data_IF_499116465945
#
_entry.id   IF_499116465945
#
_cell.length_a   1.000
_cell.length_b   1.000
_cell.length_c   1.000
_cell.angle_alpha   90.00
_cell.angle_beta   90.00
_cell.angle_gamma   90.00
#
_symmetry.space_group_name_H-M   'P 1'
#
loop_
_entity.id
_entity.type
_entity.pdbx_description
1 polymer ?
#
# COMPACT_ATOMS: atom_id res chain seq x y z
N UNK A 1 -18.70 -48.97 5.86
CA UNK A 1 -18.89 -48.47 6.88
C UNK A 1 -17.85 -47.05 7.43
N UNK A 2 -16.58 -47.13 6.01
CA UNK A 2 -15.37 -45.75 6.64
C UNK A 2 -15.69 -44.52 6.02
N UNK A 3 -16.10 -44.93 4.76
CA UNK A 3 -16.37 -43.71 3.83
C UNK A 3 -17.67 -42.27 4.39
N UNK A 4 -18.54 -42.46 5.09
CA UNK A 4 -19.91 -41.43 5.69
C UNK A 4 -18.33 -40.44 6.69
N UNK A 5 -18.22 -41.14 7.76
CA UNK A 5 -16.83 -41.02 8.87
C UNK A 5 -15.83 -40.29 8.20
N UNK A 6 -15.10 -40.72 7.14
CA UNK A 6 -13.95 -40.06 6.68
C UNK A 6 -14.23 -38.65 5.96
N UNK A 7 -15.86 -38.63 5.30
CA UNK A 7 -15.89 -37.37 4.35
C UNK A 7 -16.52 -36.48 5.62
N UNK A 8 -17.57 -36.82 6.39
CA UNK A 8 -17.58 -35.49 7.48
C UNK A 8 -16.01 -34.92 8.11
N UNK A 9 -15.74 -35.69 8.82
CA UNK A 9 -14.42 -35.44 9.09
C UNK A 9 -13.44 -34.92 8.50
N UNK A 10 -13.50 -34.72 7.06
CA UNK A 10 -12.92 -34.38 6.20
C UNK A 10 -13.19 -32.44 5.74
N UNK A 11 -14.96 -32.55 6.14
CA UNK A 11 -15.51 -31.19 6.05
C UNK A 11 -14.90 -30.43 7.15
N UNK A 12 -14.85 -31.25 8.49
CA UNK A 12 -14.89 -30.05 9.56
C UNK A 12 -12.72 -29.65 9.63
N UNK A 13 -12.51 -30.41 9.33
CA UNK A 13 -11.06 -29.80 8.78
C UNK A 13 -10.88 -28.86 8.00
N UNK A 14 -11.95 -28.84 7.09
CA UNK A 14 -11.94 -27.82 5.55
C UNK A 14 -12.29 -26.60 6.16
N UNK A 15 -13.34 -26.64 7.19
CA UNK A 15 -14.48 -25.39 7.83
C UNK A 15 -12.85 -24.92 8.30
N UNK A 16 -12.41 -25.48 9.51
CA UNK A 16 -11.68 -25.33 10.54
C UNK A 16 -10.38 -24.29 9.60
N UNK A 17 -9.60 -24.81 8.63
CA UNK A 17 -8.61 -24.69 7.61
C UNK A 17 -8.98 -22.84 7.23
N UNK A 18 -10.19 -23.16 6.47
CA UNK A 18 -11.17 -21.71 5.82
C UNK A 18 -10.85 -20.74 6.87
N UNK A 19 -11.10 -21.12 8.36
CA UNK A 19 -11.43 -19.88 9.54
C UNK A 19 -9.95 -19.65 9.93
N UNK A 20 -9.15 -20.49 9.80
CA UNK A 20 -7.44 -19.93 10.00
C UNK A 20 -7.35 -18.88 9.18
N UNK A 21 -7.25 -19.35 8.30
CA UNK A 21 -7.06 -19.05 6.86
C UNK A 21 -7.72 -17.51 7.02
N UNK A 22 -8.99 -17.16 7.19
CA UNK A 22 -9.53 -16.13 6.74
C UNK A 22 -9.04 -15.04 8.39
N UNK A 23 -9.17 -15.69 9.24
CA UNK A 23 -8.38 -14.71 10.22
C UNK A 23 -7.16 -14.21 9.64
N UNK A 24 -6.59 -15.03 9.51
CA UNK A 24 -5.35 -14.73 9.31
C UNK A 24 -5.15 -13.58 7.81
N UNK A 25 -5.96 -13.27 7.30
CA UNK A 25 -6.49 -12.94 5.79
C UNK A 25 -6.85 -11.51 6.25
N UNK A 26 -7.46 -11.09 6.96
CA UNK A 26 -8.18 -10.05 7.97
C UNK A 26 -6.75 -9.59 8.61
N UNK A 27 -5.85 -10.35 9.54
CA UNK A 27 -5.25 -9.41 10.40
C UNK A 27 -4.00 -9.31 9.66
N UNK A 28 -3.91 -9.61 8.06
CA UNK A 28 -2.76 -8.94 6.76
C UNK A 28 -3.70 -7.58 6.58
N UNK A 29 -4.81 -8.19 6.19
CA UNK A 29 -5.38 -6.53 5.80
C UNK A 29 -5.43 -5.62 6.37
N UNK A 30 -5.35 -5.72 7.97
CA UNK A 30 -5.36 -4.61 8.92
C UNK A 30 -4.34 -4.17 9.27
N UNK A 31 -3.14 -4.88 8.92
CA UNK A 31 -1.63 -4.46 8.98
C UNK A 31 -1.59 -3.75 7.83
N UNK A 32 -1.49 -4.15 6.80
CA UNK A 32 -1.04 -3.45 5.46
C UNK A 32 -2.11 -2.46 5.31
N UNK A 33 -3.33 -1.93 5.91
CA UNK A 33 -3.97 -0.18 6.07
C UNK A 33 -2.86 0.60 6.89
N UNK A 34 -2.54 -0.32 8.55
CA UNK A 34 -1.77 0.61 9.01
C UNK A 34 -0.42 1.27 8.69
N UNK A 35 0.53 -0.07 7.79
CA UNK A 35 1.44 0.48 6.73
C UNK A 35 1.34 1.59 5.79
N UNK A 36 0.00 1.06 5.08
CA UNK A 36 -0.03 2.33 4.02
C UNK A 36 -0.57 3.36 4.39
N UNK A 37 -1.19 3.77 5.57
CA UNK A 37 -1.33 4.99 6.07
C UNK A 37 0.06 5.75 6.64
N UNK A 38 0.93 4.96 6.84
CA UNK A 38 2.28 5.54 7.49
C UNK A 38 3.15 5.68 6.11
N UNK A 39 2.74 5.07 4.93
CA UNK A 39 3.48 5.51 3.75
C UNK A 39 3.09 6.24 3.52
N UNK A 40 1.68 6.73 2.98
CA UNK A 40 1.41 8.31 2.74
C UNK A 40 1.37 9.62 3.47
N UNK A 41 2.03 8.93 4.72
CA UNK A 41 2.24 10.48 5.46
C UNK A 41 3.88 10.73 4.95
N UNK A 42 4.75 9.49 5.15
CA UNK A 42 6.12 9.10 4.68
C UNK A 42 6.25 10.09 3.16
N UNK A 43 5.62 9.49 2.49
CA UNK A 43 5.72 10.35 1.00
C UNK A 43 4.94 11.78 0.81
N UNK A 44 4.16 12.59 1.66
CA UNK A 44 3.89 13.62 1.36
C UNK A 44 5.02 14.21 2.30
N UNK A 45 5.68 13.86 3.69
CA UNK A 45 6.74 14.40 3.86
C UNK A 45 8.13 14.86 3.17
N UNK A 46 8.14 14.02 2.25
CA UNK A 46 9.31 13.29 1.26
C UNK A 46 9.42 14.55 0.29
N UNK A 47 7.72 14.94 -0.32
CA UNK A 47 7.34 15.68 -1.05
C UNK A 47 7.74 16.92 -0.62
N UNK A 48 6.76 17.31 0.50
CA UNK A 48 7.68 18.61 1.27
C UNK A 48 8.83 19.12 1.23
N UNK A 49 10.03 18.56 1.50
CA UNK A 49 11.48 18.19 1.69
C UNK A 49 11.83 18.72 0.26
N UNK A 50 11.34 17.86 -0.49
CA UNK A 50 11.79 18.17 -2.24
C UNK A 50 10.99 20.18 -2.49
N UNK A 51 10.12 20.13 -2.14
CA UNK A 51 9.87 21.23 -2.46
C UNK A 51 11.03 22.56 -1.76
N UNK A 52 11.07 22.06 -0.43
CA UNK A 52 11.83 23.45 0.70
C UNK A 52 13.08 23.38 -0.36
N UNK A 53 13.88 22.17 -0.87
CA UNK A 53 15.24 21.96 -1.62
C UNK A 53 14.82 23.03 -3.08
N UNK A 54 13.85 22.51 -3.73
CA UNK A 54 13.71 23.56 -4.84
C UNK A 54 13.48 25.43 -4.46
N UNK A 55 12.96 25.40 -3.63
CA UNK A 55 12.11 26.31 -3.19
C UNK A 55 13.73 27.48 -2.74
N UNK A 56 14.70 26.53 -2.00
CA UNK A 56 15.89 27.12 -1.26
C UNK A 56 16.91 27.80 -2.44
N UNK A 57 17.15 26.18 -3.54
CA UNK A 57 18.00 26.38 -4.78
C UNK A 57 17.55 27.75 -5.86
N UNK A 58 15.75 28.06 -5.62
CA UNK A 58 15.58 29.07 -6.80
C UNK A 58 16.15 30.39 -5.55
N UNK A 59 16.21 30.35 -4.52
CA UNK A 59 16.65 31.78 -3.34
C UNK A 59 18.13 31.83 -4.08
N UNK A 60 18.68 30.79 -4.00
CA UNK A 60 20.14 31.11 -4.30
C UNK A 60 20.26 31.70 -6.05
N UNK A 61 19.50 30.99 -7.08
CA UNK A 61 19.71 31.38 -8.52
C UNK A 61 19.23 32.83 -8.41
N UNK A 62 18.01 33.34 -7.87
CA UNK A 62 18.11 34.83 -7.59
C UNK A 62 19.08 35.95 -6.71
N UNK A 63 19.90 35.30 -5.88
CA UNK A 63 21.28 35.76 -5.63
C UNK A 63 22.30 35.55 -6.79
N UNK A 64 22.29 34.73 -7.17
CA UNK A 64 23.04 34.67 -8.72
C UNK A 64 22.80 35.93 -9.55
N UNK A 65 21.88 35.86 -10.28
CA UNK A 65 21.23 37.07 -10.86
C UNK A 65 21.43 38.40 -10.57
N UNK A 66 21.88 38.26 -9.17
CA UNK A 66 21.67 40.12 -7.75
C UNK A 66 23.11 40.32 -8.51
N UNK A 67 23.96 39.24 -8.18
CA UNK A 67 25.11 39.25 -8.32
C UNK A 67 25.81 39.90 -9.48
N UNK A 68 25.25 39.31 -10.64
CA UNK A 68 25.53 39.32 -12.21
C UNK A 68 25.05 41.69 -12.50
N UNK A 69 23.89 41.29 -11.92
CA UNK A 69 23.77 42.88 -12.16
C UNK A 69 24.55 43.60 -11.52
N UNK A 70 25.53 43.45 -10.47
CA UNK A 70 26.08 44.67 -9.46
C UNK A 70 25.81 45.70 -8.64
N UNK A 71 24.11 45.25 -8.63
CA UNK A 71 23.11 46.24 -7.59
C UNK A 71 23.65 45.47 -6.55
N UNK A 72 24.21 46.82 -5.66
CA UNK A 72 24.25 46.41 -3.86
C UNK A 72 22.87 46.36 -3.09
N UNK A 73 21.68 46.84 -4.29
CA UNK A 73 20.26 47.03 -3.58
C UNK A 73 19.66 45.11 -3.66
N UNK A 74 20.36 45.37 -4.74
CA UNK A 74 19.17 43.92 -5.07
C UNK A 74 20.00 43.02 -4.83
N UNK A 75 21.42 42.91 -4.94
CA UNK A 75 22.12 41.95 -4.25
C UNK A 75 21.64 41.51 -2.26
N UNK A 76 21.25 42.98 -1.64
CA UNK A 76 21.51 42.36 -0.23
C UNK A 76 19.55 42.22 -0.04
N UNK A 77 19.20 42.17 -1.07
CA UNK A 77 17.05 41.81 -0.82
C UNK A 77 17.57 40.37 -1.57
N UNK A 78 18.30 39.86 -2.42
CA UNK A 78 18.23 38.68 -2.84
C UNK A 78 18.59 37.72 -1.22
N UNK A 79 19.69 38.04 -1.48
CA UNK A 79 20.65 37.54 0.48
C UNK A 79 20.25 37.51 1.39
N UNK A 80 19.02 38.91 1.93
CA UNK A 80 17.93 38.55 3.12
C UNK A 80 17.57 37.63 2.86
N UNK A 81 16.67 37.24 1.54
CA UNK A 81 15.84 35.63 1.23
C UNK A 81 16.41 34.27 1.40
N UNK A 82 18.12 34.57 1.14
CA UNK A 82 18.36 33.34 1.91
C UNK A 82 18.57 32.80 3.30
N UNK A 83 17.89 31.67 3.40
CA UNK A 83 17.81 31.05 5.32
C UNK A 83 19.04 30.51 5.39
N UNK A 84 20.48 30.61 4.79
CA UNK A 84 21.68 29.65 5.20
C UNK A 84 22.16 31.30 5.55
N UNK A 85 22.76 31.36 6.97
CA UNK A 85 23.64 32.28 6.92
C UNK A 85 24.95 32.30 6.58
N UNK A 86 25.57 30.94 6.05
CA UNK A 86 27.05 31.13 5.62
C UNK A 86 26.98 31.47 4.39
N UNK A 87 25.87 30.91 3.72
CA UNK A 87 25.41 31.70 2.04
C UNK A 87 25.34 33.21 2.24
N UNK A 88 24.22 33.46 3.02
CA UNK A 88 24.04 34.63 3.25
C UNK A 88 25.44 35.79 3.56
N UNK A 89 26.16 35.19 4.22
CA UNK A 89 27.42 35.57 4.64
C UNK A 89 28.49 36.00 3.98
N UNK A 90 28.27 35.05 2.63
CA UNK A 90 29.23 34.72 1.60
C UNK A 90 28.64 36.23 0.40
N UNK A 91 27.92 36.40 0.60
CA UNK A 91 27.02 37.60 -0.37
C UNK A 91 26.88 39.14 -0.03
N UNK A 92 27.06 39.06 1.59
CA UNK A 92 26.77 40.33 2.34
C UNK A 92 27.91 40.62 2.81
N UNK A 93 29.75 40.17 2.18
CA UNK A 93 30.86 40.63 2.53
C UNK A 93 31.52 42.08 1.58
N UNK A 94 31.86 42.77 2.36
CA UNK A 94 32.37 44.30 2.00
C UNK A 94 33.52 43.74 0.92
N UNK A 95 33.33 43.05 0.52
CA UNK A 95 34.61 43.01 -0.76
C UNK A 95 34.41 43.49 -1.99
N UNK A 96 34.39 44.21 -2.95
CA UNK A 96 34.38 44.46 -3.92
C UNK A 96 35.98 43.89 -5.43
N UNK A 97 35.89 42.69 -5.00
CA UNK A 97 37.19 42.14 -5.82
C UNK A 97 36.33 40.87 -6.81
N UNK A 98 36.58 41.11 -8.17
CA UNK A 98 35.71 40.39 -9.37
C UNK A 98 36.31 38.71 -9.08
N UNK A 99 37.19 38.74 -8.26
CA UNK A 99 37.78 37.10 -7.99
C UNK A 99 36.95 36.85 -7.02
N UNK A 100 36.85 37.47 -5.96
CA UNK A 100 35.81 37.05 -5.13
C UNK A 100 34.28 36.58 -5.77
N UNK A 101 34.09 37.58 -6.36
CA UNK A 101 32.72 37.78 -6.96
C UNK A 101 32.11 36.06 -7.31
N UNK A 102 33.64 35.65 -8.80
CA UNK A 102 33.37 34.21 -9.36
C UNK A 102 33.44 33.73 -8.24
N UNK A 103 34.05 33.33 -7.18
CA UNK A 103 34.28 32.70 -6.37
C UNK A 103 33.03 32.17 -5.61
N UNK A 104 32.42 33.59 -5.00
CA UNK A 104 31.02 33.56 -4.59
C UNK A 104 30.38 32.69 -5.30
N UNK A 105 29.93 33.32 -6.71
CA UNK A 105 29.37 32.98 -7.65
C UNK A 105 29.29 31.28 -7.82
N UNK A 106 30.38 30.84 -8.38
CA UNK A 106 31.05 29.10 -8.30
C UNK A 106 29.97 28.68 -7.04
N UNK A 107 30.35 29.03 -6.17
CA UNK A 107 29.87 28.53 -4.81
C UNK A 107 28.71 27.97 -4.65
N UNK A 108 27.87 29.43 -4.77
CA UNK A 108 26.17 29.71 -4.57
C UNK A 108 25.73 28.66 -5.60
N UNK A 109 26.54 28.89 -7.21
CA UNK A 109 25.80 27.88 -8.67
C UNK A 109 25.82 26.22 -8.00
N UNK A 110 26.97 25.69 -7.41
CA UNK A 110 27.46 24.48 -6.89
C UNK A 110 25.81 23.95 -5.90
N UNK A 111 26.25 25.10 -4.73
CA UNK A 111 24.84 24.33 -3.82
C UNK A 111 23.47 25.03 -4.26
N UNK A 112 23.11 25.50 -5.32
CA UNK A 112 22.23 25.75 -6.06
C UNK A 112 21.80 24.32 -6.70
N UNK A 113 23.14 23.56 -7.21
CA UNK A 113 22.57 22.41 -8.13
C UNK A 113 23.06 21.33 -7.42
N UNK A 114 23.49 21.20 -6.60
CA UNK A 114 22.98 20.36 -5.15
C UNK A 114 21.77 20.30 -4.78
N UNK A 115 21.39 21.26 -4.34
CA UNK A 115 19.43 21.72 -4.16
C UNK A 115 18.51 20.83 -4.89
N UNK A 116 18.74 21.02 -6.23
CA UNK A 116 17.91 20.74 -7.40
C UNK A 116 18.44 19.50 -7.69
N UNK A 117 19.34 19.08 -7.37
CA UNK A 117 19.41 17.48 -7.47
C UNK A 117 18.94 16.56 -6.82
N UNK A 118 19.26 16.87 -5.25
CA UNK A 118 18.50 16.22 -3.74
C UNK A 118 17.00 16.58 -4.38
N UNK A 119 16.22 17.06 -4.68
CA UNK A 119 15.12 17.52 -5.07
C UNK A 119 14.60 17.02 -6.07
N UNK A 120 15.06 16.75 -7.01
CA UNK A 120 14.78 15.86 -7.78
C UNK A 120 15.01 14.45 -7.89
N UNK A 121 15.78 14.00 -6.78
CA UNK A 121 15.64 12.17 -6.74
C UNK A 121 14.93 12.18 -5.52
N UNK A 122 14.37 13.50 -4.60
CA UNK A 122 13.50 12.73 -3.61
C UNK A 122 12.30 13.13 -4.58
N UNK A 123 11.76 13.93 -5.53
CA UNK A 123 10.95 13.60 -6.19
C UNK A 123 10.41 12.21 -6.78
N UNK A 124 11.69 11.37 -7.71
CA UNK A 124 11.69 10.48 -8.28
C UNK A 124 11.31 9.24 -7.29
N UNK A 125 12.06 9.19 -6.17
CA UNK A 125 11.72 8.82 -5.10
C UNK A 125 9.89 7.94 -4.55
N UNK A 126 9.97 9.72 -4.30
CA UNK A 126 8.53 9.63 -4.10
C UNK A 126 7.32 8.98 -5.10
N UNK A 127 7.81 9.26 -6.50
CA UNK A 127 6.85 8.64 -7.46
C UNK A 127 6.98 7.31 -7.44
N UNK A 128 8.27 6.58 -6.94
CA UNK A 128 8.53 5.26 -7.26
C UNK A 128 7.78 4.43 -5.93
N UNK A 129 7.72 5.15 -4.90
CA UNK A 129 6.94 4.69 -3.71
C UNK A 129 5.60 4.35 -3.90
N UNK A 130 5.28 5.41 -4.70
CA UNK A 130 3.96 5.90 -4.67
C UNK A 130 3.28 4.76 -5.69
N UNK A 131 4.01 4.76 -6.44
CA UNK A 131 3.81 3.23 -7.51
C UNK A 131 3.75 2.00 -7.04
N UNK A 132 4.40 1.68 -5.91
CA UNK A 132 4.94 0.40 -5.21
C UNK A 132 3.61 0.77 -4.43
N UNK A 133 2.98 1.67 -3.43
CA UNK A 133 2.17 1.46 -2.81
C UNK A 133 0.71 1.45 -3.54
N UNK A 134 0.42 1.48 -4.49
CA UNK A 134 -0.77 1.48 -5.77
C UNK A 134 -0.89 0.01 -5.85
N UNK A 135 0.35 -0.40 -6.37
CA UNK A 135 0.29 -2.16 -6.44
C UNK A 135 -0.07 -3.08 -5.26
N UNK A 136 0.51 -2.91 -4.20
CA UNK A 136 0.02 -2.90 -2.66
C UNK A 136 -1.18 -2.77 -2.47
N UNK A 137 -1.80 -1.74 -2.94
CA UNK A 137 -3.36 -1.51 -2.56
C UNK A 137 -4.04 -2.30 -3.73
N UNK A 138 -3.59 -2.74 -4.77
CA UNK A 138 -4.61 -3.40 -5.75
C UNK A 138 -4.42 -4.64 -5.07
N UNK A 139 -3.03 -5.34 -4.62
CA UNK A 139 -3.20 -7.03 -3.78
C UNK A 139 -4.46 -6.78 -3.03
N UNK A 140 -3.93 -5.52 -1.84
CA UNK A 140 -4.89 -5.63 -1.01
C UNK A 140 -6.41 -5.59 -0.82
N UNK A 141 -7.13 -4.90 -1.99
CA UNK A 141 -8.47 -5.22 -2.80
C UNK A 141 -8.31 -6.52 -3.05
N UNK A 142 -7.85 -7.34 -3.93
CA UNK A 142 -8.12 -8.73 -4.55
C UNK A 142 -8.17 -9.66 -3.16
N UNK A 143 -6.78 -9.15 -2.03
CA UNK A 143 -6.59 -10.37 -0.94
C UNK A 143 -8.40 -9.59 -0.25
N UNK A 144 -9.27 -8.84 -0.12
CA UNK A 144 -10.27 -8.63 0.43
C UNK A 144 -11.40 -9.39 -0.43
N UNK A 145 -11.79 -8.62 -1.75
CA UNK A 145 -12.60 -9.68 -2.30
C UNK A 145 -12.44 -10.76 -2.45
N UNK A 146 -11.33 -11.72 -2.26
CA UNK A 146 -10.79 -13.00 -1.70
C UNK A 146 -11.49 -13.41 -0.64
N UNK A 147 -11.51 -13.17 0.37
CA UNK A 147 -11.81 -13.19 1.77
C UNK A 147 -13.58 -12.70 1.76
N UNK A 148 -14.01 -11.99 1.13
CA UNK A 148 -15.66 -12.08 1.15
C UNK A 148 -16.44 -12.78 0.36
N UNK A 149 -15.39 -13.70 -0.56
CA UNK A 149 -16.06 -14.98 -1.54
C UNK A 149 -16.02 -16.36 -0.54
N UNK A 150 -14.87 -16.08 0.57
CA UNK A 150 -14.73 -17.44 1.53
C UNK A 150 -16.22 -17.17 2.21
N UNK A 151 -16.04 -16.14 2.84
CA UNK A 151 -17.34 -15.23 3.47
C UNK A 151 -18.65 -16.06 3.12
N UNK A 152 -18.91 -16.17 1.69
CA UNK A 152 -20.14 -16.52 0.90
C UNK A 152 -19.88 -17.81 1.12
N UNK A 153 -19.12 -18.38 0.68
CA UNK A 153 -19.13 -19.57 0.64
C UNK A 153 -18.94 -20.44 2.04
N UNK A 154 -18.71 -20.33 3.17
CA UNK A 154 -18.77 -20.80 4.33
C UNK A 154 -20.31 -20.83 4.59
N UNK A 155 -21.60 -20.50 4.58
CA UNK A 155 -22.82 -20.63 4.84
C UNK A 155 -23.25 -21.99 4.03
N UNK A 156 -22.82 -21.74 2.86
CA UNK A 156 -23.23 -22.95 1.44
C UNK A 156 -22.73 -24.54 2.08
N UNK A 157 -21.39 -24.42 2.74
CA UNK A 157 -20.52 -25.50 2.95
C UNK A 157 -20.87 -26.43 4.43
N UNK A 158 -21.35 -25.19 5.23
CA UNK A 158 -22.45 -25.56 6.49
C UNK A 158 -23.36 -26.05 6.27
N UNK A 159 -24.19 -25.46 5.38
CA UNK A 159 -25.38 -26.28 5.10
C UNK A 159 -25.45 -27.53 4.26
N UNK A 160 -24.36 -28.11 3.43
CA UNK A 160 -24.06 -29.05 2.85
C UNK A 160 -23.26 -30.23 3.90
N UNK A 161 -22.45 -29.58 4.82
CA UNK A 161 -22.07 -30.36 6.39
C UNK A 161 -23.40 -30.76 6.91
N UNK A 162 -24.45 -29.89 7.22
CA UNK A 162 -25.63 -30.40 7.92
C UNK A 162 -26.49 -31.18 7.36
N UNK A 163 -26.84 -31.16 5.94
CA UNK A 163 -27.43 -32.35 4.97
C UNK A 163 -26.85 -33.27 4.94
N UNK A 164 -25.36 -33.49 4.89
CA UNK A 164 -24.75 -34.51 4.80
C UNK A 164 -25.12 -35.33 6.22
N UNK A 165 -24.41 -34.63 7.11
CA UNK A 165 -24.73 -35.09 8.50
C UNK A 165 -26.31 -36.10 8.93
N UNK A 166 -27.69 -34.88 8.44
CA UNK A 166 -28.70 -35.40 7.82
C UNK A 166 -29.08 -36.80 7.54
N UNK A 167 -28.33 -36.31 6.26
CA UNK A 167 -28.54 -37.65 5.36
C UNK A 167 -27.97 -38.89 6.30
N UNK A 168 -26.35 -38.76 6.28
CA UNK A 168 -26.15 -39.82 7.75
C UNK A 168 -27.26 -40.39 8.52
N UNK A 169 -27.98 -39.15 9.27
CA UNK A 169 -28.50 -40.24 10.83
C UNK A 169 -30.02 -40.41 9.50
N UNK A 170 -30.50 -40.30 8.54
CA UNK A 170 -31.82 -40.69 7.81
C UNK A 170 -31.36 -42.30 7.15
N UNK A 171 -30.20 -42.44 7.05
CA UNK A 171 -29.41 -44.16 6.97
C UNK A 171 -29.66 -44.97 8.20
N UNK A 172 -29.19 -44.46 8.97
CA UNK A 172 -29.02 -45.18 10.07
C UNK A 172 -31.02 -45.35 11.09
N UNK A 173 -31.37 -44.76 10.47
CA UNK A 173 -32.80 -45.30 11.42
C UNK A 173 -33.66 -45.83 10.45
N UNK A 174 -33.31 -46.05 9.45
CA UNK A 174 -34.21 -47.18 8.38
C UNK A 174 -33.97 -47.91 7.87
N UNK A 175 -32.57 -49.04 8.82
CA UNK A 175 -32.65 -50.16 8.44
C UNK A 175 -33.44 -51.15 8.88
N UNK A 176 -34.31 -50.48 10.13
CA UNK A 176 -35.82 -51.58 10.24
C UNK A 176 -37.24 -51.06 9.61
N UNK A 177 -37.07 -49.64 9.43
CA UNK A 177 -38.33 -49.71 8.55
C UNK A 177 -38.07 -49.51 7.37
N UNK A 178 -37.00 -49.93 6.90
CA UNK A 178 -37.15 -50.76 5.59
C UNK A 178 -37.69 -51.91 5.13
N UNK A 179 -37.40 -53.05 6.14
CA UNK A 179 -37.76 -54.08 6.48
C UNK A 179 -39.42 -54.18 6.63
N UNK A 180 -39.92 -52.92 7.11
CA UNK A 180 -41.66 -52.75 7.39
C UNK A 180 -42.04 -52.70 6.04
N UNK A 181 -41.37 -52.19 4.79
CA UNK A 181 -42.20 -51.63 3.61
C UNK A 181 -43.01 -53.12 2.70
N UNK A 182 -44.57 -53.64 2.80
CA UNK A 182 -45.02 -54.29 1.71
C UNK A 182 -43.96 -54.33 0.66
N UNK A 183 -43.31 -54.99 0.13
CA UNK A 183 -43.06 -55.22 -1.15
C UNK A 183 -44.07 -55.66 -2.70
N UNK A 184 -44.05 -53.77 -2.94
CA UNK A 184 -44.70 -53.05 -4.29
C UNK A 184 -43.70 -53.18 -5.30
N UNK A 185 -43.36 -54.68 -5.34
CA UNK A 185 -43.56 -54.95 -6.92
C UNK A 185 -44.70 -54.65 -7.94
N UNK A 186 -44.83 -53.42 -8.35
CA UNK A 186 -45.85 -53.31 -9.29
C UNK A 186 -44.93 -51.74 -10.43
N UNK A 187 -44.67 -52.62 -11.99
CA UNK A 187 -44.80 -51.18 -12.55
C UNK A 187 -45.35 -50.24 -13.00
N UNK A 188 -44.75 -49.32 -13.34
CA UNK A 188 -44.90 -48.26 -14.22
C UNK A 188 -44.54 -47.78 -15.06
N UNK A 189 -43.59 -48.33 -16.24
CA UNK A 189 -42.88 -47.04 -17.25
C UNK A 189 -43.28 -45.51 -17.09
N UNK A 190 -42.41 -44.88 -17.14
CA UNK A 190 -42.52 -43.29 -17.58
C UNK A 190 -41.51 -43.65 -18.90
N UNK A 191 -41.57 -43.05 -20.24
CA UNK A 191 -40.87 -42.66 -21.35
C UNK A 191 -40.01 -42.17 -21.07
N UNK A 192 -39.00 -42.63 -21.94
CA UNK A 192 -37.34 -41.86 -22.03
C UNK A 192 -36.00 -42.73 -22.58
#
# INVERSE_FOLDING_TARGET
QPEITDTVTSLDDTLAKLENGQQNANTLIADAEVLGATLVGLIQGIALQSRSYQTQAKQLDNVLVAIQSRDPIAIARAAGAVRDIHLQQIVLTDIQDDEYWASAARTLAAQAGALNQWAGSYRQFSQSLLADFSQIKMRLLNLRASSDLVDVARPMLTVQHNIDAAAGYLKFDNVDAARALPSIHNGRALNG
#
